data_IF_136929013479
#
_entry.id   IF_136929013479
#
_cell.length_a   1.000
_cell.length_b   1.000
_cell.length_c   1.000
_cell.angle_alpha   90.00
_cell.angle_beta   90.00
_cell.angle_gamma   90.00
#
_symmetry.space_group_name_H-M   'P 1'
#
loop_
_entity.id
_entity.type
_entity.pdbx_description
1 polymer ?
#
# COMPACT_ATOMS: atom_id res chain seq x y z
N UNK A 1 -7.75 0.21 8.34
CA UNK A 1 -6.56 0.99 7.93
C UNK A 1 -5.93 0.87 8.96
N UNK A 2 -4.80 0.65 9.19
CA UNK A 2 -4.04 1.25 10.44
C UNK A 2 -2.93 1.91 9.99
N UNK A 3 -2.45 2.55 10.64
CA UNK A 3 -1.31 4.04 10.45
C UNK A 3 0.04 3.27 11.28
N UNK A 4 0.82 3.31 10.46
CA UNK A 4 1.88 2.23 10.96
C UNK A 4 2.76 3.52 10.93
N UNK A 5 3.26 5.11 10.13
CA UNK A 5 3.95 5.93 10.63
C UNK A 5 3.68 6.97 9.44
N UNK A 6 4.04 8.41 9.93
CA UNK A 6 3.60 9.66 9.34
C UNK A 6 4.63 10.47 9.27
N UNK A 7 4.67 10.91 8.41
CA UNK A 7 5.62 11.75 8.53
C UNK A 7 5.30 13.46 7.69
N UNK A 8 5.90 14.33 8.26
CA UNK A 8 5.35 15.41 8.23
C UNK A 8 6.36 16.39 7.58
N UNK A 9 6.06 17.38 6.47
CA UNK A 9 6.88 18.54 6.36
C UNK A 9 5.85 19.49 5.90
N UNK A 10 6.52 20.53 5.60
CA UNK A 10 5.19 22.20 5.85
C UNK A 10 4.09 21.86 5.06
N UNK A 11 4.47 21.52 3.62
CA UNK A 11 3.35 21.35 2.96
C UNK A 11 3.16 19.91 2.42
N UNK A 12 3.51 19.02 2.95
CA UNK A 12 3.71 17.56 2.34
C UNK A 12 3.33 16.45 4.11
N UNK A 13 2.76 15.56 3.76
CA UNK A 13 2.22 14.31 4.69
C UNK A 13 2.43 13.07 3.66
N UNK A 14 3.50 11.96 4.56
CA UNK A 14 3.37 10.59 4.33
C UNK A 14 2.55 9.88 4.96
N UNK A 15 1.89 9.03 4.77
CA UNK A 15 1.52 8.12 5.59
C UNK A 15 1.90 6.46 5.21
N UNK A 16 2.31 6.34 5.90
CA UNK A 16 2.68 4.39 5.70
C UNK A 16 1.78 4.03 6.79
N UNK A 17 0.61 3.02 6.02
CA UNK A 17 -0.56 2.34 6.43
C UNK A 17 -0.68 1.38 6.21
N UNK A 18 -1.48 0.07 6.70
CA UNK A 18 -1.91 -1.12 6.34
C UNK A 18 -3.26 -1.38 6.09
N UNK A 19 -3.64 -1.70 5.29
CA UNK A 19 -5.21 -1.60 4.89
C UNK A 19 -5.41 -3.64 4.63
N UNK A 20 -6.58 -4.06 5.68
CA UNK A 20 -6.74 -5.44 5.50
C UNK A 20 -7.91 -5.50 4.84
N UNK A 21 -8.26 -6.12 3.46
CA UNK A 21 -8.94 -6.51 2.66
C UNK A 21 -9.11 -7.74 2.15
N UNK A 22 -10.91 -8.03 1.92
CA UNK A 22 -10.82 -9.74 1.80
C UNK A 22 -11.51 -9.09 0.05
N UNK A 23 -11.23 -9.84 -0.50
CA UNK A 23 -11.28 -9.79 -2.10
C UNK A 23 -10.82 -11.54 -2.65
N UNK A 24 -11.51 -11.30 -4.38
CA UNK A 24 -11.39 -12.37 -4.86
C UNK A 24 -10.18 -11.61 -6.03
N UNK A 25 -9.07 -12.49 -6.28
CA UNK A 25 -7.96 -11.63 -7.09
C UNK A 25 -7.48 -12.92 -8.04
N UNK A 26 -7.60 -12.57 -9.49
CA UNK A 26 -7.30 -13.81 -10.31
C UNK A 26 -7.69 -14.86 -10.30
N UNK A 27 -8.94 -15.15 -10.20
CA UNK A 27 -9.94 -16.08 -10.61
C UNK A 27 -9.51 -17.40 -8.72
N UNK A 28 -8.72 -16.79 -8.21
CA UNK A 28 -9.24 -17.51 -6.82
C UNK A 28 -10.19 -17.03 -5.85
N UNK A 29 -10.50 -17.91 -4.89
CA UNK A 29 -11.22 -17.88 -3.81
C UNK A 29 -11.12 -16.88 -2.68
N UNK A 30 -12.44 -16.10 -2.32
CA UNK A 30 -11.85 -14.64 -1.86
C UNK A 30 -10.91 -14.94 -0.58
N UNK A 31 -9.84 -14.35 -0.30
CA UNK A 31 -9.13 -14.32 0.89
C UNK A 31 -8.91 -13.06 1.27
N UNK A 32 -8.02 -12.97 2.14
CA UNK A 32 -7.59 -11.56 3.11
C UNK A 32 -6.97 -11.62 2.61
N UNK A 33 -6.71 -10.04 2.28
CA UNK A 33 -5.15 -9.35 1.39
C UNK A 33 -4.62 -8.45 2.62
N UNK A 34 -3.97 -8.26 3.27
CA UNK A 34 -2.91 -7.36 3.68
C UNK A 34 -2.03 -6.64 2.78
N UNK A 35 -2.30 -4.60 2.40
CA UNK A 35 -1.46 -4.36 1.93
C UNK A 35 -0.94 -3.03 2.58
N UNK A 36 0.22 -3.12 2.41
CA UNK A 36 1.13 -1.69 2.06
C UNK A 36 1.10 -0.48 1.76
N UNK A 37 0.17 0.28 2.32
CA UNK A 37 -0.41 1.64 1.59
C UNK A 37 0.77 2.72 1.83
N UNK A 38 0.99 3.56 1.19
CA UNK A 38 1.89 4.20 1.60
C UNK A 38 1.13 5.55 0.52
N UNK A 39 0.85 6.64 1.22
CA UNK A 39 -0.45 7.70 0.98
C UNK A 39 0.66 9.21 0.80
N UNK A 40 0.53 9.63 -0.09
CA UNK A 40 0.90 11.31 -0.36
C UNK A 40 0.51 12.40 -0.15
N UNK A 41 0.47 13.41 0.63
CA UNK A 41 -0.57 14.20 0.85
C UNK A 41 0.48 15.71 0.10
N UNK A 42 -0.62 16.51 -0.45
CA UNK A 42 0.48 17.89 -0.70
C UNK A 42 -0.79 18.78 -0.18
N UNK A 43 -0.37 19.57 0.64
CA UNK A 43 -1.48 21.18 0.87
C UNK A 43 -1.15 22.26 -0.87
N UNK A 44 -2.35 22.48 -1.33
CA UNK A 44 -1.98 23.26 -2.15
C UNK A 44 -3.73 24.16 -1.88
N UNK A 45 -3.59 25.25 -2.30
CA UNK A 45 -4.29 26.18 -1.98
C UNK A 45 -4.97 26.54 -0.71
N UNK A 46 -4.25 25.97 0.19
CA UNK A 46 -5.22 25.98 1.98
C UNK A 46 -5.68 24.34 1.98
N UNK A 47 -5.84 23.56 0.85
CA UNK A 47 -6.67 22.34 1.03
C UNK A 47 -5.31 21.12 0.70
N UNK A 48 -5.43 20.23 1.18
CA UNK A 48 -4.29 18.98 1.32
C UNK A 48 -5.33 17.66 0.60
N UNK A 49 -4.59 17.24 -0.47
CA UNK A 49 -4.75 16.77 -1.66
C UNK A 49 -3.97 15.34 -1.77
N UNK A 50 -4.37 14.40 -2.14
CA UNK A 50 -3.85 13.31 -2.23
C UNK A 50 -3.28 13.18 -3.55
N UNK A 51 -1.80 13.09 -4.02
CA UNK A 51 -1.47 13.15 -4.83
C UNK A 51 -0.14 12.05 -5.05
N UNK A 52 -0.37 10.86 -4.52
CA UNK A 52 -0.05 9.60 -4.79
C UNK A 52 -0.18 8.67 -3.65
N UNK A 53 -0.63 7.51 -4.27
CA UNK A 53 -1.08 5.93 -3.58
C UNK A 53 0.00 5.04 -4.00
N UNK A 54 0.69 4.41 -3.01
CA UNK A 54 1.27 3.21 -3.70
C UNK A 54 0.68 1.65 -2.88
N UNK A 55 0.31 1.01 -3.28
CA UNK A 55 0.11 -0.20 -2.45
C UNK A 55 0.55 -1.47 -3.00
N UNK A 56 1.52 -2.35 -2.13
CA UNK A 56 1.61 -3.82 -2.05
C UNK A 56 1.26 -4.29 -1.83
N UNK A 57 1.38 -5.72 -1.84
CA UNK A 57 0.73 -6.84 -1.19
C UNK A 57 1.97 -7.02 0.22
N UNK A 58 1.39 -6.93 1.25
CA UNK A 58 2.29 -7.43 2.27
C UNK A 58 2.08 -9.11 2.91
N UNK A 59 3.37 -9.60 2.15
CA UNK A 59 3.46 -11.06 2.40
C UNK A 59 4.67 -10.84 3.17
N UNK A 60 4.62 -12.51 3.61
CA UNK A 60 6.16 -12.78 4.76
C UNK A 60 6.87 -13.24 3.34
N UNK A 61 8.69 -13.14 4.19
CA UNK A 61 9.73 -13.82 3.19
C UNK A 61 9.33 -14.52 2.25
N UNK A 62 9.60 -14.45 1.28
CA UNK A 62 9.65 -15.52 -0.04
C UNK A 62 11.04 -15.49 -0.68
N UNK A 63 10.97 -16.58 -1.31
CA UNK A 63 12.07 -17.32 -1.63
C UNK A 63 12.54 -16.48 -3.05
N UNK A 64 13.85 -16.86 -3.51
CA UNK A 64 13.86 -16.38 -5.02
C UNK A 64 13.28 -16.74 -6.25
N UNK A 65 13.53 -18.16 -5.86
CA UNK A 65 12.45 -19.26 -6.77
C UNK A 65 10.90 -18.60 -6.79
N UNK A 66 10.57 -18.32 -5.74
CA UNK A 66 8.72 -17.55 -5.48
C UNK A 66 9.27 -16.21 -6.25
N UNK A 67 9.76 -15.15 -5.63
CA UNK A 67 10.04 -14.03 -6.66
C UNK A 67 9.85 -14.00 -7.98
N UNK A 68 10.63 -14.99 -8.42
CA UNK A 68 10.92 -15.49 -10.23
C UNK A 68 9.49 -15.74 -10.37
N UNK A 69 9.21 -16.55 -9.79
CA UNK A 69 7.64 -17.08 -10.34
C UNK A 69 6.87 -15.59 -10.69
N UNK A 70 6.36 -14.86 -9.39
CA UNK A 70 5.65 -13.20 -9.61
C UNK A 70 6.11 -12.82 -10.84
N UNK A 71 7.33 -12.49 -11.15
CA UNK A 71 7.29 -11.54 -11.87
C UNK A 71 7.68 -12.36 -13.88
N UNK A 72 7.45 -13.76 -13.34
CA UNK A 72 7.20 -13.99 -15.27
C UNK A 72 6.25 -13.97 -15.36
N UNK A 73 5.15 -13.65 -15.19
CA UNK A 73 4.02 -13.55 -15.19
C UNK A 73 3.42 -12.59 -16.14
#
# INVERSE_FOLDING_TARGET
MELVEAYRAADMVVLATIERTHAEVGGLPGQRWSLRVTLVFRKEDDQWKLVHRHADALVPGITLEQAAALTLE
#
